data_IF_347869993685
#
_entry.id   IF_347869993685
#
_cell.length_a   1.000
_cell.length_b   1.000
_cell.length_c   1.000
_cell.angle_alpha   90.00
_cell.angle_beta   90.00
_cell.angle_gamma   90.00
#
_symmetry.space_group_name_H-M   'P 1'
#
loop_
_entity.id
_entity.type
_entity.pdbx_description
1 polymer ?
#
# COMPACT_ATOMS: atom_id res chain seq x y z
N UNK A 1 -20.03 -18.09 20.93
CA UNK A 1 -19.94 -17.23 20.42
C UNK A 1 -21.21 -16.88 19.49
N UNK A 2 -21.73 -15.57 19.56
CA UNK A 2 -22.89 -14.97 18.87
C UNK A 2 -22.87 -15.27 17.97
N UNK A 3 -24.16 -15.74 16.99
CA UNK A 3 -24.41 -15.21 15.53
C UNK A 3 -23.95 -14.20 15.07
N UNK A 4 -23.74 -13.24 15.53
CA UNK A 4 -23.21 -11.33 14.88
C UNK A 4 -21.91 -11.30 15.01
N UNK A 5 -21.18 -12.04 15.96
CA UNK A 5 -19.62 -12.29 16.44
C UNK A 5 -19.16 -13.09 14.68
N UNK A 6 -19.78 -13.78 14.75
CA UNK A 6 -19.40 -14.75 13.54
C UNK A 6 -19.66 -14.68 12.37
N UNK A 7 -20.51 -13.45 11.94
CA UNK A 7 -21.22 -13.06 10.69
C UNK A 7 -19.76 -11.53 10.63
N UNK A 8 -19.76 -11.00 11.51
CA UNK A 8 -18.40 -9.71 11.72
C UNK A 8 -17.14 -10.22 11.79
N UNK A 9 -16.65 -11.88 12.19
CA UNK A 9 -15.28 -12.05 11.55
C UNK A 9 -15.37 -12.75 9.78
N UNK A 10 -16.22 -13.06 9.70
CA UNK A 10 -15.98 -13.30 8.13
C UNK A 10 -16.18 -12.70 7.15
N UNK A 11 -16.68 -11.27 7.34
CA UNK A 11 -16.75 -9.97 6.75
C UNK A 11 -14.82 -9.46 6.87
N UNK A 12 -14.75 -9.83 8.43
CA UNK A 12 -13.35 -8.80 8.63
C UNK A 12 -12.40 -10.14 7.82
N UNK A 13 -12.65 -11.10 8.14
CA UNK A 13 -11.45 -12.29 6.73
C UNK A 13 -11.65 -12.09 5.51
N UNK A 14 -12.70 -11.43 5.13
CA UNK A 14 -12.99 -11.44 3.24
C UNK A 14 -12.04 -10.10 3.27
N UNK A 15 -12.83 -8.81 3.95
CA UNK A 15 -11.87 -7.81 3.73
C UNK A 15 -9.86 -7.85 3.71
N UNK A 16 -9.78 -8.70 4.73
CA UNK A 16 -8.20 -8.68 5.29
C UNK A 16 -7.37 -9.78 3.92
N UNK A 17 -8.37 -10.52 3.60
CA UNK A 17 -8.07 -11.38 2.44
C UNK A 17 -8.05 -10.78 1.32
N UNK A 18 -8.88 -10.14 0.51
CA UNK A 18 -8.38 -8.93 -0.24
C UNK A 18 -7.85 -7.87 -0.34
N UNK A 19 -7.33 -7.60 0.27
CA UNK A 19 -6.43 -6.71 1.01
C UNK A 19 -4.97 -7.30 0.59
N UNK A 20 -4.90 -8.55 0.81
CA UNK A 20 -3.83 -9.79 0.79
C UNK A 20 -3.42 -10.32 -0.61
N UNK A 21 -5.14 -10.66 -0.78
CA UNK A 21 -4.78 -10.86 -2.78
C UNK A 21 -4.42 -10.27 -3.30
N UNK A 22 -4.86 -8.59 -3.50
CA UNK A 22 -4.19 -7.09 -4.17
C UNK A 22 -3.00 -6.86 -3.68
N UNK A 23 -2.43 -7.43 -2.44
CA UNK A 23 -1.00 -6.81 -2.57
C UNK A 23 -0.10 -7.99 -3.26
N UNK A 24 -0.61 -9.39 -3.07
CA UNK A 24 -0.07 -10.76 -4.36
C UNK A 24 0.09 -10.39 -5.82
N UNK A 25 -0.89 -9.94 -6.16
CA UNK A 25 -1.61 -9.59 -7.33
C UNK A 25 -0.71 -8.38 -7.96
N UNK A 26 -0.52 -7.38 -7.13
CA UNK A 26 0.68 -6.14 -7.61
C UNK A 26 1.69 -6.79 -7.37
N UNK A 27 2.91 -7.46 -6.44
CA UNK A 27 3.82 -7.79 -6.38
C UNK A 27 3.94 -9.18 -7.92
N UNK A 28 2.84 -9.99 -8.29
CA UNK A 28 2.99 -10.81 -8.97
C UNK A 28 2.78 -9.87 -10.55
N UNK A 29 2.64 -9.14 -10.71
CA UNK A 29 2.38 -8.19 -11.89
C UNK A 29 3.91 -7.52 -12.14
N UNK A 30 4.05 -7.14 -10.81
CA UNK A 30 5.55 -6.12 -10.82
C UNK A 30 6.55 -7.56 -11.60
N UNK A 31 6.56 -7.80 -10.75
CA UNK A 31 7.52 -9.24 -10.90
C UNK A 31 7.59 -9.99 -12.51
N UNK A 32 5.98 -10.21 -12.94
CA UNK A 32 6.24 -11.05 -14.14
C UNK A 32 6.36 -10.19 -15.04
N UNK A 33 6.43 -8.75 -15.01
CA UNK A 33 7.02 -7.74 -16.02
C UNK A 33 8.47 -7.89 -15.98
N UNK A 34 8.86 -6.95 -14.91
CA UNK A 34 10.65 -7.47 -14.91
C UNK A 34 11.49 -8.08 -14.72
N UNK A 35 11.01 -9.39 -14.43
CA UNK A 35 11.63 -10.57 -13.57
C UNK A 35 12.31 -10.42 -12.55
N UNK A 36 12.02 -9.23 -11.46
CA UNK A 36 12.71 -9.06 -10.54
C UNK A 36 11.90 -8.35 -9.33
N UNK A 37 12.12 -9.32 -8.18
CA UNK A 37 11.29 -8.98 -7.17
C UNK A 37 11.90 -7.22 -6.54
N UNK A 38 10.31 -6.65 -6.56
CA UNK A 38 10.28 -5.71 -5.60
C UNK A 38 10.20 -5.44 -4.66
N UNK A 39 11.38 -5.45 -3.27
CA UNK A 39 11.12 -5.28 -1.88
C UNK A 39 10.19 -4.08 -1.41
N UNK A 40 10.62 -3.24 -2.02
CA UNK A 40 9.65 -1.92 -1.61
C UNK A 40 7.86 -1.86 -2.06
N UNK A 41 7.23 -3.02 -2.22
CA UNK A 41 6.09 -2.97 -2.76
C UNK A 41 5.45 -2.61 -1.04
N UNK A 42 5.69 -3.02 -0.13
CA UNK A 42 4.90 -3.47 1.31
C UNK A 42 5.48 -1.66 1.88
N UNK A 43 6.19 -0.83 1.23
CA UNK A 43 6.31 0.52 1.58
C UNK A 43 5.75 1.13 0.68
N UNK A 44 5.47 1.16 -0.58
CA UNK A 44 4.33 1.97 -1.56
C UNK A 44 3.09 1.49 -0.82
N UNK A 45 2.50 0.34 -0.23
CA UNK A 45 1.77 -0.24 0.43
C UNK A 45 0.94 0.99 0.85
N UNK A 46 2.37 1.11 2.71
CA UNK A 46 2.11 1.89 3.40
C UNK A 46 2.35 3.28 3.51
N UNK A 47 2.61 3.91 1.84
CA UNK A 47 2.27 5.52 1.84
C UNK A 47 1.42 5.50 1.08
N UNK A 48 0.44 4.95 0.43
CA UNK A 48 -1.00 4.95 -0.28
C UNK A 48 -1.87 4.84 1.21
N UNK A 49 -1.58 4.34 2.05
CA UNK A 49 -2.52 4.39 2.88
C UNK A 49 -2.37 5.52 3.74
N UNK A 50 -1.21 5.73 4.01
CA UNK A 50 -0.55 6.95 4.76
C UNK A 50 -1.14 8.25 3.90
N UNK A 51 -1.22 8.24 2.63
CA UNK A 51 -1.99 9.48 1.75
C UNK A 51 -3.15 9.44 1.79
N UNK A 52 -3.94 8.45 2.04
CA UNK A 52 -5.35 8.38 1.91
C UNK A 52 -5.83 9.14 3.31
N UNK A 53 -5.18 8.43 4.14
CA UNK A 53 -5.56 9.15 5.92
C UNK A 53 -5.05 10.49 5.98
N UNK A 54 -4.01 11.53 5.30
CA UNK A 54 -3.97 12.68 4.82
C UNK A 54 -4.72 13.52 4.67
N UNK A 55 -5.41 12.99 3.49
CA UNK A 55 -6.50 13.65 2.85
C UNK A 55 -7.47 13.48 3.03
N UNK A 56 -7.34 12.36 3.80
CA UNK A 56 -9.35 12.80 4.98
C UNK A 56 -9.09 13.20 6.32
N UNK A 57 -7.94 13.26 6.74
CA UNK A 57 -7.61 14.09 8.22
C UNK A 57 -7.08 15.29 8.14
N UNK A 58 -7.14 15.83 7.31
CA UNK A 58 -6.66 17.19 6.68
C UNK A 58 -7.22 18.35 6.15
N UNK A 59 -7.56 17.46 4.50
CA UNK A 59 -8.01 17.78 3.41
C UNK A 59 -9.88 18.05 3.70
N UNK A 60 -10.13 17.00 4.88
CA UNK A 60 -11.54 16.70 5.05
C UNK A 60 -11.92 16.07 3.80
N UNK A 61 -11.76 15.36 2.74
CA UNK A 61 -12.09 14.68 2.15
C UNK A 61 -12.77 13.46 2.17
N UNK A 62 -14.12 13.36 1.80
CA UNK A 62 -14.61 12.16 2.01
C UNK A 62 -14.09 10.65 1.17
N UNK A 63 -14.16 9.83 1.45
CA UNK A 63 -14.12 8.34 0.36
C UNK A 63 -13.45 8.19 -0.45
N UNK A 64 -14.61 8.73 -1.55
CA UNK A 64 -14.34 8.75 -3.43
C UNK A 64 -13.52 9.41 -3.58
N UNK A 65 -13.01 10.98 -2.82
CA UNK A 65 -12.33 11.72 -3.77
C UNK A 65 -10.72 11.06 -3.05
N UNK A 66 -10.68 11.44 -1.79
CA UNK A 66 -9.61 10.91 -1.22
C UNK A 66 -8.70 9.39 -1.99
N UNK A 67 -9.64 8.48 -2.51
CA UNK A 67 -9.08 7.61 -2.98
C UNK A 67 -8.81 7.49 -4.40
N UNK A 68 -9.41 8.49 -4.94
CA UNK A 68 -9.03 8.76 -6.63
C UNK A 68 -7.39 9.85 -6.52
N UNK A 69 -7.44 10.47 -5.67
CA UNK A 69 -6.96 10.83 -5.51
C UNK A 69 -5.49 10.82 -4.96
N UNK A 70 -5.39 9.92 -4.11
CA UNK A 70 -4.38 8.79 -3.84
C UNK A 70 -3.82 7.98 -4.52
N UNK A 71 -4.93 7.13 -5.38
CA UNK A 71 -4.64 6.27 -6.66
C UNK A 71 -3.49 7.17 -7.98
N UNK A 72 -3.87 8.86 -7.98
CA UNK A 72 -2.99 9.31 -9.15
C UNK A 72 -2.25 9.94 -8.23
N UNK A 73 -2.01 10.26 -7.23
CA UNK A 73 -0.28 10.42 -6.19
C UNK A 73 0.00 9.39 -6.56
N UNK A 74 -0.01 8.16 -6.31
CA UNK A 74 0.60 6.67 -6.21
C UNK A 74 1.15 6.27 -7.58
N UNK A 75 0.62 6.55 -8.83
CA UNK A 75 1.01 6.22 -9.64
C UNK A 75 1.49 7.76 -10.38
N UNK A 76 1.39 8.48 -10.26
CA UNK A 76 2.55 9.65 -10.22
C UNK A 76 4.24 9.11 -9.34
N UNK A 77 4.35 8.75 -8.02
CA UNK A 77 5.17 8.28 -7.65
C UNK A 77 5.53 7.18 -8.10
N UNK A 78 4.94 6.07 -8.37
CA UNK A 78 5.59 4.73 -9.01
C UNK A 78 5.99 5.13 -10.29
N UNK A 79 5.57 5.74 -11.07
CA UNK A 79 6.09 6.23 -12.40
C UNK A 79 7.70 7.19 -12.02
N UNK A 80 7.41 7.92 -11.19
CA UNK A 80 8.65 8.61 -10.50
C UNK A 80 9.78 7.82 -10.22
N UNK A 81 9.53 6.80 -9.55
CA UNK A 81 10.13 5.65 -9.05
C UNK A 81 10.71 4.43 -10.31
N UNK A 82 9.96 4.64 -11.20
CA UNK A 82 10.54 3.40 -12.19
C UNK A 82 11.20 4.18 -13.02
N UNK A 83 11.03 5.64 -13.44
CA UNK A 83 12.23 6.28 -14.40
C UNK A 83 13.02 6.64 -14.05
N UNK A 84 13.00 7.23 -11.93
CA UNK A 84 14.29 7.52 -11.74
C UNK A 84 15.49 6.75 -11.11
N UNK A 85 14.91 5.41 -10.71
CA UNK A 85 15.22 4.14 -9.57
C UNK A 85 15.13 2.71 -10.65
N UNK A 86 14.62 2.59 -11.28
CA UNK A 86 14.49 1.43 -11.98
C UNK A 86 15.29 1.24 -13.33
N UNK A 87 14.84 2.31 -14.15
CA UNK A 87 14.58 2.21 -15.57
C UNK A 87 15.99 2.33 -15.79
N UNK A 88 16.83 3.01 -15.13
CA UNK A 88 18.48 3.65 -15.66
C UNK A 88 19.41 2.20 -15.13
N UNK A 89 18.62 1.64 -14.24
CA UNK A 89 19.06 0.12 -13.86
C UNK A 89 19.84 -0.91 -14.79
N UNK A 90 18.52 -1.02 -15.74
CA UNK A 90 18.40 -1.62 -17.45
C UNK A 90 19.40 -1.50 -17.70
N UNK A 91 20.28 -0.96 -18.05
CA UNK A 91 21.42 -0.70 -18.88
C UNK A 91 23.06 -1.56 -18.80
N UNK A 92 22.81 -2.25 -17.05
CA UNK A 92 23.89 -2.45 -16.36
C UNK A 92 23.67 -4.33 -16.85
N UNK A 93 24.52 -5.10 -17.31
CA UNK A 93 25.12 -6.71 -17.42
C UNK A 93 23.97 -7.26 -16.13
N UNK A 94 24.24 -6.94 -15.18
CA UNK A 94 23.75 -7.21 -13.70
C UNK A 94 22.41 -6.82 -12.83
N UNK A 95 21.80 -6.19 -13.60
CA UNK A 95 20.37 -5.45 -13.58
C UNK A 95 19.54 -5.74 -11.95
N UNK A 96 19.33 -7.34 -12.58
CA UNK A 96 18.05 -8.00 -11.75
C UNK A 96 18.57 -7.78 -10.20
N UNK A 97 19.95 -7.82 -10.14
CA UNK A 97 20.75 -7.86 -8.46
C UNK A 97 20.68 -6.69 -8.29
N UNK A 98 21.15 -6.01 -9.13
CA UNK A 98 20.93 -4.30 -8.47
C UNK A 98 19.60 -3.58 -7.74
N UNK A 99 18.76 -3.91 -8.71
CA UNK A 99 17.47 -4.01 -8.80
C UNK A 99 17.03 -4.19 -7.23
N UNK A 100 17.30 -5.59 -7.26
CA UNK A 100 16.78 -5.99 -5.61
C UNK A 100 17.24 -5.19 -4.71
N UNK A 101 19.02 -4.86 -4.46
CA UNK A 101 19.56 -4.05 -3.54
C UNK A 101 18.84 -2.63 -2.99
N UNK A 102 18.81 -1.92 -4.62
CA UNK A 102 17.89 -0.26 -4.59
C UNK A 102 16.48 -0.56 -4.17
N UNK A 103 15.71 -1.87 -4.31
CA UNK A 103 14.33 -2.37 -4.15
C UNK A 103 14.16 -2.11 -1.95
N UNK A 104 15.18 -3.00 -1.69
CA UNK A 104 15.66 -2.72 -0.40
C UNK A 104 16.21 -1.26 0.17
N UNK A 105 17.02 -0.97 -0.34
CA UNK A 105 17.57 0.49 0.24
C UNK A 105 16.24 1.09 -0.17
N UNK A 106 15.59 1.18 -0.75
CA UNK A 106 14.16 2.23 -1.21
C UNK A 106 12.68 1.61 0.30
N UNK A 107 12.90 0.49 0.12
CA UNK A 107 11.94 0.11 1.26
C UNK A 107 12.29 0.49 2.72
N UNK A 108 13.83 0.39 3.04
CA UNK A 108 14.22 0.93 4.19
C UNK A 108 14.27 2.54 4.22
N UNK A 109 14.49 3.20 3.29
CA UNK A 109 14.29 4.90 2.74
C UNK A 109 13.00 5.43 3.27
N UNK A 110 11.43 4.66 2.46
CA UNK A 110 10.51 4.55 2.55
C UNK A 110 9.60 4.77 4.17
N UNK A 111 10.37 3.32 4.62
CA UNK A 111 9.76 2.65 5.84
C UNK A 111 10.31 3.97 7.01
N UNK A 112 11.55 4.29 6.82
CA UNK A 112 12.34 5.47 7.47
C UNK A 112 11.49 6.74 7.61
N UNK A 113 11.63 6.81 6.62
CA UNK A 113 10.88 8.41 6.16
C UNK A 113 9.07 8.47 6.40
N UNK A 114 8.57 7.14 6.81
CA UNK A 114 6.87 7.36 7.00
C UNK A 114 7.52 7.02 8.64
N UNK A 115 8.68 6.64 9.20
CA UNK A 115 8.95 6.97 10.65
C UNK A 115 8.69 7.99 11.13
N UNK A 116 9.77 9.04 10.60
CA UNK A 116 9.98 10.62 10.83
C UNK A 116 8.49 11.53 10.24
N UNK A 117 8.10 10.93 9.39
CA UNK A 117 6.73 12.00 8.82
C UNK A 117 5.39 11.81 9.41
N UNK A 118 5.31 10.31 10.55
CA UNK A 118 4.30 9.90 10.42
C UNK A 118 4.50 9.30 11.95
N UNK A 119 5.49 9.28 12.25
CA UNK A 119 5.95 8.69 13.59
C UNK A 119 5.48 6.84 13.45
N UNK A 120 5.47 6.06 14.95
CA UNK A 120 5.31 4.62 15.51
C UNK A 120 3.97 4.16 15.26
N UNK A 121 2.75 5.08 15.28
CA UNK A 121 1.37 4.99 15.96
C UNK A 121 0.79 4.65 15.07
N UNK A 122 0.27 3.23 14.41
CA UNK A 122 -0.83 2.70 13.48
C UNK A 122 -1.75 3.98 13.56
N UNK A 123 -1.91 4.56 12.23
CA UNK A 123 -3.22 5.00 11.78
C UNK A 123 -4.06 4.09 11.11
N UNK A 124 -5.84 4.87 11.72
CA UNK A 124 -6.82 4.23 11.19
C UNK A 124 -7.64 5.43 10.04
N UNK A 125 -8.04 5.00 9.83
CA UNK A 125 -9.11 5.45 8.41
C UNK A 125 -10.13 5.77 9.36
N UNK A 126 -11.43 6.64 9.30
CA UNK A 126 -12.47 6.53 10.12
C UNK A 126 -13.20 5.40 9.54
N UNK A 127 -14.29 4.82 10.60
CA UNK A 127 -15.20 3.99 9.65
C UNK A 127 -16.36 4.02 8.61
N UNK A 128 -16.02 3.87 7.39
CA UNK A 128 -16.98 4.09 6.45
C UNK A 128 -18.08 3.49 6.43
N UNK A 129 -18.49 2.55 7.63
CA UNK A 129 -19.92 2.21 7.60
C UNK A 129 -19.77 2.11 9.95
N UNK A 130 -20.72 3.02 10.18
CA UNK A 130 -20.61 2.93 11.67
C UNK A 130 -21.64 1.76 12.05
N UNK A 131 -21.66 0.68 12.58
CA UNK A 131 -22.52 -0.38 12.81
C UNK A 131 -21.77 -1.59 13.29
N UNK A 132 -22.40 -2.18 14.19
CA UNK A 132 -21.80 -3.91 14.51
C UNK A 132 -23.64 -4.59 13.80
N UNK A 133 -23.33 -5.37 12.99
CA UNK A 133 -24.29 -6.35 12.42
C UNK A 133 -24.81 -6.78 13.74
N UNK A 134 -25.57 -7.03 14.30
CA UNK A 134 -26.74 -7.21 15.31
C UNK A 134 -27.52 -8.31 14.40
N UNK A 135 -27.55 -9.44 14.32
CA UNK A 135 -28.10 -10.85 13.31
C UNK A 135 -29.03 -11.31 15.44
N UNK A 136 -30.01 -10.70 15.49
CA UNK A 136 -31.45 -11.15 16.35
C UNK A 136 -31.15 -12.64 16.03
#
# INVERSE_FOLDING_TARGET
MSASMAGNLLIYAAVLGGIYTLMALGLTLVYGVTRVFNFAQGSFFLWGGNFAWLLMRYAHLDYGPAFGITIGIMFLFGLGYEKALMYPLRRFADWGWTAIIVTLGSALFLDNLTLVTFGIEGRTLPHLVEGSFKFA
#
